data_IF_843366526024
#
_entry.id   IF_843366526024
#
_cell.length_a   1.000
_cell.length_b   1.000
_cell.length_c   1.000
_cell.angle_alpha   90.00
_cell.angle_beta   90.00
_cell.angle_gamma   90.00
#
_symmetry.space_group_name_H-M   'P 1'
#
loop_
_entity.id
_entity.type
_entity.pdbx_description
1 polymer ?
#
# COMPACT_ATOMS: atom_id res chain seq x y z
N UNK A 1 9.43 19.03 -10.93
CA UNK A 1 8.70 18.11 -10.90
C UNK A 1 8.93 16.75 -10.94
N UNK A 2 8.41 15.61 -10.11
CA UNK A 2 8.59 14.36 -10.43
C UNK A 2 7.53 13.80 -10.81
N UNK A 3 7.70 13.24 -11.49
CA UNK A 3 6.42 11.93 -11.76
C UNK A 3 6.50 10.92 -11.75
N UNK A 4 5.60 9.63 -10.89
CA UNK A 4 5.96 8.43 -11.14
C UNK A 4 4.22 7.44 -11.07
N UNK A 5 4.12 5.99 -11.56
CA UNK A 5 3.23 5.33 -10.89
C UNK A 5 4.03 4.30 -10.19
N UNK A 6 2.90 4.03 -8.67
CA UNK A 6 3.56 3.01 -7.82
C UNK A 6 2.86 2.03 -8.04
N UNK A 7 3.25 0.81 -8.76
CA UNK A 7 1.92 -0.73 -8.41
C UNK A 7 2.20 -1.04 -7.04
N UNK A 8 1.68 -1.72 -6.51
CA UNK A 8 1.29 -2.06 -5.58
C UNK A 8 0.47 -3.34 -5.86
N UNK A 9 0.79 -4.50 -6.05
CA UNK A 9 -0.24 -5.92 -5.28
C UNK A 9 -0.72 -6.08 -4.05
N UNK A 10 -1.85 -6.15 -3.90
CA UNK A 10 -2.52 -5.97 -2.54
C UNK A 10 -3.01 -7.48 -2.53
N UNK A 11 -2.99 -8.27 -0.86
CA UNK A 11 -3.53 -9.33 -0.90
C UNK A 11 -5.11 -9.42 -0.49
N UNK A 12 -6.07 -8.55 -0.88
CA UNK A 12 -7.11 -8.47 -0.08
C UNK A 12 -8.33 -8.44 -2.04
N UNK A 13 -9.56 -9.18 -1.43
CA UNK A 13 -10.64 -8.32 -2.35
C UNK A 13 -10.74 -7.00 -2.78
N UNK A 14 -11.40 -7.11 -3.58
CA UNK A 14 -12.06 -5.50 -3.83
C UNK A 14 -12.79 -5.19 -2.91
N UNK A 15 -13.82 -5.88 -2.02
CA UNK A 15 -14.31 -4.76 -1.12
C UNK A 15 -14.03 -4.66 0.41
N UNK A 16 -12.93 -5.58 0.75
CA UNK A 16 -11.95 -5.79 1.76
C UNK A 16 -11.58 -4.04 1.62
N UNK A 17 -10.40 -4.23 0.20
CA UNK A 17 -9.91 -2.91 0.44
C UNK A 17 -10.83 -1.34 0.36
N UNK A 18 -12.02 -1.43 -0.12
CA UNK A 18 -12.56 -0.38 0.26
C UNK A 18 -12.88 -0.12 2.11
N UNK A 19 -13.56 -1.68 2.61
CA UNK A 19 -13.43 -1.56 4.07
C UNK A 19 -11.86 -0.99 4.74
N UNK A 20 -10.60 -1.13 4.44
CA UNK A 20 -9.56 -1.18 4.87
C UNK A 20 -9.21 0.38 4.50
N UNK A 21 -9.04 1.01 3.39
CA UNK A 21 -8.66 2.59 3.14
C UNK A 21 -9.36 3.36 3.80
N UNK A 22 -10.91 3.01 3.66
CA UNK A 22 -11.51 4.28 3.74
C UNK A 22 -11.17 5.10 5.26
N UNK A 23 -10.87 4.02 6.50
CA UNK A 23 -10.09 4.62 7.56
C UNK A 23 -8.94 5.35 7.53
N UNK A 24 -8.25 4.75 6.90
CA UNK A 24 -7.07 5.69 6.50
C UNK A 24 -7.33 6.91 6.22
N UNK A 25 -8.35 7.27 5.53
CA UNK A 25 -8.61 8.52 4.94
C UNK A 25 -9.44 9.55 5.87
N UNK A 26 -10.11 8.84 6.59
CA UNK A 26 -10.50 9.67 8.07
C UNK A 26 -9.66 9.85 9.40
N UNK A 27 -8.54 9.33 9.45
CA UNK A 27 -7.41 9.12 10.05
C UNK A 27 -6.89 10.73 10.71
N UNK A 28 -6.45 11.36 11.80
CA UNK A 28 -5.54 12.44 12.09
C UNK A 28 -4.50 12.41 11.30
N UNK A 29 -4.21 11.42 10.58
CA UNK A 29 -2.67 11.48 10.19
C UNK A 29 -1.77 11.16 11.33
N UNK A 30 -0.49 10.82 11.07
CA UNK A 30 -0.03 11.09 12.32
C UNK A 30 1.13 12.44 12.30
N UNK A 31 -0.15 13.78 12.09
CA UNK A 31 0.44 14.88 12.50
C UNK A 31 0.39 15.77 13.93
N UNK A 32 1.40 16.59 14.39
CA UNK A 32 1.12 17.22 15.40
C UNK A 32 -0.35 17.62 15.73
N UNK A 33 -0.61 18.11 14.71
CA UNK A 33 -2.62 18.56 14.73
C UNK A 33 -3.18 18.30 13.80
N UNK A 34 -4.56 17.71 13.51
CA UNK A 34 -5.39 17.92 12.60
C UNK A 34 -6.61 18.68 12.92
N UNK A 35 -6.98 19.42 12.23
CA UNK A 35 -8.23 20.28 12.56
C UNK A 35 -9.00 19.92 10.81
N UNK A 36 -10.30 19.13 10.88
CA UNK A 36 -11.16 18.75 9.68
C UNK A 36 -11.57 19.91 9.51
N UNK A 37 -11.65 20.41 8.09
CA UNK A 37 -12.56 21.83 7.51
C UNK A 37 -13.92 21.33 6.79
N UNK A 38 -13.65 19.68 6.09
CA UNK A 38 -14.75 19.51 5.25
C UNK A 38 -15.23 17.96 5.59
N UNK A 39 -16.23 17.72 5.24
CA UNK A 39 -16.97 16.13 5.69
C UNK A 39 -18.11 15.76 4.81
N UNK A 40 -18.34 15.59 3.26
CA UNK A 40 -19.37 15.99 2.63
C UNK A 40 -19.47 14.15 1.88
N UNK A 41 -20.35 14.23 1.75
CA UNK A 41 -20.86 12.73 0.77
C UNK A 41 -21.66 13.50 -0.13
N UNK A 42 -21.38 13.44 -1.62
CA UNK A 42 -22.83 13.91 -2.84
C UNK A 42 -22.79 12.67 -3.56
N UNK A 43 -24.41 12.93 -3.88
CA UNK A 43 -24.87 11.29 -4.83
C UNK A 43 -24.58 12.14 -5.98
N UNK A 44 -24.49 11.42 -7.00
CA UNK A 44 -24.29 11.97 -8.41
C UNK A 44 -25.48 11.44 -8.89
N UNK A 45 -25.95 12.48 -10.18
CA UNK A 45 -26.76 11.90 -10.73
C UNK A 45 -27.03 10.35 -11.60
N UNK A 46 -25.52 9.51 -11.51
CA UNK A 46 -25.28 8.21 -11.90
C UNK A 46 -25.48 7.04 -11.23
N UNK A 47 -26.34 8.05 -9.88
CA UNK A 47 -26.23 7.28 -8.57
C UNK A 47 -24.69 6.69 -7.84
N UNK A 48 -23.41 6.97 -8.46
CA UNK A 48 -22.47 6.85 -7.86
C UNK A 48 -22.17 7.70 -6.31
N UNK A 49 -21.69 8.01 -5.42
CA UNK A 49 -21.38 8.51 -4.45
C UNK A 49 -19.73 8.91 -4.50
N UNK A 50 -19.33 10.31 -4.26
CA UNK A 50 -18.47 10.73 -3.78
C UNK A 50 -18.24 11.34 -2.68
N UNK A 51 -17.08 11.25 -1.86
CA UNK A 51 -17.03 11.85 -0.62
C UNK A 51 -15.75 12.34 0.23
N UNK A 52 -15.77 13.71 -0.18
CA UNK A 52 -14.91 14.65 0.40
C UNK A 52 -14.81 14.93 1.76
N UNK A 53 -13.26 14.89 2.04
CA UNK A 53 -12.97 15.09 2.95
C UNK A 53 -11.31 16.52 2.80
N UNK A 54 -11.18 17.09 3.90
CA UNK A 54 -10.70 18.32 3.57
C UNK A 54 -9.74 18.16 5.29
N UNK A 55 -8.74 18.49 5.29
CA UNK A 55 -8.14 18.69 6.27
C UNK A 55 -7.10 20.00 6.89
N UNK A 56 -6.23 20.38 7.70
CA UNK A 56 -5.53 21.48 7.78
C UNK A 56 -4.74 20.46 8.86
N UNK A 57 -3.00 20.11 8.42
CA UNK A 57 -2.59 18.99 9.11
C UNK A 57 -0.98 19.78 9.35
N UNK A 58 -0.84 19.90 10.71
CA UNK A 58 0.43 20.25 11.07
C UNK A 58 1.61 19.69 11.44
N UNK A 59 2.99 19.70 10.51
CA UNK A 59 3.95 18.96 11.28
C UNK A 59 4.90 19.08 11.60
N UNK A 60 4.92 20.65 12.39
CA UNK A 60 6.20 20.98 12.74
C UNK A 60 7.28 20.33 13.72
N UNK A 61 6.73 19.51 14.81
CA UNK A 61 8.20 18.36 14.73
C UNK A 61 8.71 17.64 14.10
N UNK A 62 8.35 17.38 12.85
CA UNK A 62 9.17 16.77 11.96
C UNK A 62 10.37 17.67 11.49
N UNK A 63 10.36 18.99 11.43
CA UNK A 63 11.43 20.05 11.03
C UNK A 63 12.62 19.86 11.11
N UNK A 64 13.39 19.24 11.05
CA UNK A 64 14.75 19.45 11.05
C UNK A 64 15.10 20.50 12.36
N UNK A 65 15.06 20.45 13.73
CA UNK A 65 15.90 21.82 14.17
C UNK A 65 16.53 22.84 14.04
N UNK A 66 17.91 22.59 13.28
CA UNK A 66 18.33 23.82 12.09
C UNK A 66 17.65 24.44 11.64
N UNK A 67 16.44 23.73 10.58
CA UNK A 67 15.86 24.04 9.86
C UNK A 67 14.39 25.06 9.94
N UNK A 68 14.19 24.77 11.28
CA UNK A 68 13.34 25.81 11.76
C UNK A 68 13.43 26.92 11.71
N UNK A 69 14.54 27.39 12.06
CA UNK A 69 14.95 29.03 12.19
C UNK A 69 14.71 29.54 11.32
N UNK A 70 15.17 29.04 9.81
CA UNK A 70 14.79 29.70 8.84
C UNK A 70 13.28 29.15 7.73
N UNK A 71 12.40 29.26 8.22
CA UNK A 71 11.74 28.70 7.79
C UNK A 71 10.44 29.16 8.45
N UNK A 72 9.23 30.22 7.99
CA UNK A 72 7.84 30.44 8.54
C UNK A 72 6.94 29.34 9.20
N UNK A 73 6.61 29.75 10.53
CA UNK A 73 5.24 28.96 11.04
C UNK A 73 5.01 28.23 10.45
N UNK A 74 3.92 28.58 9.36
CA UNK A 74 3.18 27.62 8.50
C UNK A 74 4.07 26.69 7.35
N UNK A 75 5.43 26.44 7.53
CA UNK A 75 6.12 25.73 6.68
C UNK A 75 5.72 24.56 6.68
N UNK A 76 4.97 24.10 7.79
CA UNK A 76 4.76 22.72 8.22
C UNK A 76 3.54 22.44 8.13
N UNK A 77 2.34 23.07 7.41
CA UNK A 77 1.12 23.16 7.65
C UNK A 77 0.41 22.98 6.22
N UNK A 78 -0.24 21.72 6.02
CA UNK A 78 -0.64 21.60 4.82
C UNK A 78 -2.51 21.11 5.04
N UNK A 79 -2.84 21.70 3.79
CA UNK A 79 -3.89 21.44 3.64
C UNK A 79 -4.02 19.96 2.88
N UNK A 80 -5.39 18.83 3.18
CA UNK A 80 -5.23 18.20 2.39
C UNK A 80 -6.49 17.90 2.24
N UNK A 81 -6.83 17.75 0.87
CA UNK A 81 -8.21 17.51 0.08
C UNK A 81 -7.94 15.55 -0.31
N UNK A 82 -8.93 15.34 0.23
CA UNK A 82 -9.34 13.34 -0.07
C UNK A 82 -10.71 13.57 -0.96
N UNK A 83 -10.47 12.96 -2.04
CA UNK A 83 -11.99 12.61 -3.38
C UNK A 83 -11.64 11.40 -3.32
N UNK A 84 -13.10 10.57 -2.75
CA UNK A 84 -13.37 8.92 -3.24
C UNK A 84 -14.66 9.27 -3.82
N UNK A 85 -14.14 8.70 -5.06
CA UNK A 85 -15.20 7.75 -5.94
C UNK A 85 -15.34 7.23 -6.68
N UNK A 86 -16.23 5.84 -6.38
CA UNK A 86 -16.02 4.35 -6.48
C UNK A 86 -14.82 4.33 -5.91
N UNK A 87 -13.99 3.67 -7.22
CA UNK A 87 -12.89 2.87 -7.10
C UNK A 87 -11.28 3.51 -7.19
N UNK A 88 -12.41 4.96 -7.50
CA UNK A 88 -10.91 6.01 -7.94
C UNK A 88 -10.84 6.71 -6.25
N UNK A 89 -9.50 7.12 -5.57
CA UNK A 89 -9.16 8.19 -4.69
C UNK A 89 -8.13 8.83 -5.00
N UNK A 90 -7.92 10.10 -4.70
CA UNK A 90 -7.63 11.44 -4.99
C UNK A 90 -7.06 11.96 -3.95
N UNK A 91 -5.63 12.35 -3.94
CA UNK A 91 -5.36 12.83 -2.59
C UNK A 91 -4.07 14.18 -2.50
N UNK A 92 -4.78 15.20 -2.29
CA UNK A 92 -3.97 16.16 -2.94
C UNK A 92 -3.50 17.39 -1.60
N UNK A 93 -2.38 17.65 -1.32
CA UNK A 93 -1.86 18.48 -0.36
C UNK A 93 -1.24 19.29 -0.78
N UNK A 94 -1.60 21.00 -0.27
CA UNK A 94 -1.08 22.06 -0.76
C UNK A 94 -1.01 22.70 0.41
N UNK A 95 0.11 24.30 0.42
CA UNK A 95 0.60 25.10 1.54
C UNK A 95 0.48 26.24 1.26
N UNK A 96 -0.37 27.08 2.14
CA UNK A 96 -0.74 28.51 2.03
C UNK A 96 0.43 29.21 1.91
N UNK A 97 2.02 28.55 2.55
CA UNK A 97 2.75 29.18 2.63
C UNK A 97 4.28 29.48 1.41
N UNK A 98 3.49 28.34 0.34
CA UNK A 98 4.12 28.04 -0.92
C UNK A 98 3.51 27.84 -1.78
N UNK A 99 1.76 28.40 -1.84
CA UNK A 99 0.74 28.01 -2.19
C UNK A 99 1.46 26.65 -4.04
N UNK A 100 1.22 27.53 -4.98
CA UNK A 100 1.55 26.20 -6.55
C UNK A 100 2.65 26.37 -6.29
N UNK A 101 3.76 26.49 -5.48
CA UNK A 101 5.28 25.80 -5.56
C UNK A 101 5.30 24.86 -4.91
N UNK A 102 4.24 24.49 -4.12
CA UNK A 102 4.03 22.54 -3.50
C UNK A 102 2.86 22.17 -4.18
N UNK A 103 3.21 21.23 -4.59
CA UNK A 103 2.04 20.49 -5.41
C UNK A 103 2.64 18.61 -4.56
N UNK A 104 2.09 18.36 -3.80
CA UNK A 104 2.05 16.91 -3.66
C UNK A 104 0.60 16.03 -4.32
N UNK A 105 0.82 15.55 -4.93
CA UNK A 105 -0.60 14.91 -5.53
C UNK A 105 -0.78 13.29 -5.67
N UNK A 106 -1.72 12.57 -5.04
CA UNK A 106 -2.09 11.07 -5.59
C UNK A 106 -3.45 10.85 -5.94
N UNK A 107 -3.11 10.06 -7.52
CA UNK A 107 -4.54 9.44 -7.76
C UNK A 107 -4.08 8.49 -8.21
N UNK A 108 -5.26 7.28 -7.46
CA UNK A 108 -4.84 5.96 -6.85
C UNK A 108 -6.63 5.37 -7.73
N UNK A 109 -6.09 4.15 -8.07
CA UNK A 109 -7.01 3.14 -9.06
C UNK A 109 -6.67 2.50 -8.52
N UNK A 110 -7.52 1.18 -7.98
CA UNK A 110 -7.72 -0.08 -7.56
C UNK A 110 -8.49 -0.63 -9.03
N UNK A 111 -7.81 -1.86 -9.13
CA UNK A 111 -8.27 -2.86 -10.15
C UNK A 111 -8.06 -4.35 -9.58
N UNK A 112 -8.89 -5.23 -10.13
CA UNK A 112 -9.34 -6.21 -9.85
C UNK A 112 -8.03 -7.11 -9.94
N UNK A 113 -8.05 -8.71 -9.35
CA UNK A 113 -6.69 -9.17 -10.30
C UNK A 113 -5.33 -8.86 -10.49
N UNK A 114 -4.41 -9.46 -10.60
CA UNK A 114 -2.64 -9.10 -11.12
C UNK A 114 -2.41 -8.78 -12.26
N UNK A 115 -2.57 -7.25 -12.52
CA UNK A 115 -2.31 -6.52 -13.18
C UNK A 115 -0.96 -5.97 -13.49
N UNK A 116 0.25 -6.69 -14.91
CA UNK A 116 0.81 -6.87 -14.83
C UNK A 116 1.33 -5.72 -15.84
N UNK A 117 0.34 -4.86 -16.60
CA UNK A 117 0.95 -3.79 -17.52
C UNK A 117 0.49 -2.54 -16.99
N UNK A 118 0.53 -1.48 -17.01
CA UNK A 118 0.45 0.10 -16.96
C UNK A 118 -0.28 0.55 -17.90
N UNK A 119 -1.77 1.11 -17.71
CA UNK A 119 -2.88 1.05 -18.69
C UNK A 119 -2.67 2.84 -18.28
N UNK A 120 -2.21 3.72 -18.60
CA UNK A 120 -1.75 5.14 -18.53
C UNK A 120 -3.23 5.84 -19.37
N UNK A 121 -4.21 5.45 -19.94
CA UNK A 121 -5.26 5.85 -20.19
C UNK A 121 -6.53 5.80 -18.65
N UNK A 122 -6.13 5.18 -17.47
CA UNK A 122 -6.79 5.59 -16.29
C UNK A 122 -6.34 6.74 -15.50
N UNK A 123 -5.07 7.31 -15.92
CA UNK A 123 -4.86 8.53 -15.32
C UNK A 123 -4.96 9.86 -16.47
N UNK A 124 -5.34 10.84 -16.34
CA UNK A 124 -5.35 12.27 -16.98
C UNK A 124 -4.43 12.59 -17.10
N UNK A 125 -3.09 11.99 -17.85
CA UNK A 125 -1.50 12.46 -18.11
C UNK A 125 -1.53 13.00 -19.35
N UNK A 126 -0.78 14.77 -18.85
CA UNK A 126 -0.57 15.15 -20.34
C UNK A 126 1.13 14.51 -21.01
N UNK A 127 1.03 14.89 -22.21
CA UNK A 127 2.02 14.27 -23.35
C UNK A 127 3.76 14.79 -22.72
N UNK A 128 3.67 15.96 -21.69
CA UNK A 128 5.04 16.59 -21.31
C UNK A 128 5.01 15.43 -19.85
N UNK A 129 3.69 15.20 -19.05
CA UNK A 129 4.37 14.26 -18.03
C UNK A 129 4.64 12.81 -18.35
N UNK A 130 3.92 12.60 -19.24
CA UNK A 130 4.31 11.05 -20.22
C UNK A 130 5.96 11.10 -20.34
N UNK A 131 6.38 11.72 -20.52
CA UNK A 131 8.08 12.16 -20.87
C UNK A 131 9.30 12.15 -20.13
N UNK A 132 8.19 12.63 -18.88
CA UNK A 132 8.95 12.53 -17.15
C UNK A 132 8.61 11.16 -16.53
N UNK A 133 7.33 10.86 -16.71
CA UNK A 133 7.44 9.48 -16.12
C UNK A 133 7.82 8.48 -15.36
N UNK A 134 8.15 8.09 -14.50
CA UNK A 134 8.73 6.48 -14.19
C UNK A 134 7.96 5.87 -13.45
N UNK A 135 8.13 4.77 -13.63
CA UNK A 135 7.36 3.52 -13.20
C UNK A 135 8.51 2.89 -11.96
N UNK A 136 7.37 2.40 -10.90
CA UNK A 136 8.10 1.95 -9.54
C UNK A 136 7.13 0.53 -9.44
N UNK A 137 7.57 -0.52 -8.71
CA UNK A 137 6.46 -1.38 -8.11
C UNK A 137 6.95 -1.67 -6.81
N UNK A 138 6.46 -1.69 -5.62
CA UNK A 138 6.22 -2.53 -4.39
C UNK A 138 5.58 -3.48 -4.39
N UNK A 139 6.63 -4.07 -3.87
CA UNK A 139 6.02 -5.72 -3.18
C UNK A 139 6.19 -5.45 -1.66
N UNK A 140 4.87 -5.63 -1.58
CA UNK A 140 4.69 -5.97 -0.04
C UNK A 140 5.07 -6.97 1.00
N UNK A 141 5.89 -7.50 0.19
CA UNK A 141 6.90 -8.94 1.56
C UNK A 141 8.30 -8.41 1.11
N UNK A 142 8.83 -7.26 0.30
CA UNK A 142 10.15 -6.97 0.50
C UNK A 142 10.42 -6.65 2.28
N UNK A 143 11.56 -7.38 2.40
CA UNK A 143 12.21 -7.13 3.34
C UNK A 143 12.57 -5.91 4.18
N UNK A 144 12.16 -5.18 5.32
CA UNK A 144 12.54 -3.89 5.90
C UNK A 144 13.79 -4.21 6.47
N UNK A 145 14.84 -2.72 6.25
CA UNK A 145 15.70 -2.71 7.22
C UNK A 145 15.14 -1.97 8.52
N UNK A 146 15.50 -3.17 9.53
CA UNK A 146 15.08 -2.83 10.74
C UNK A 146 15.47 -2.04 11.45
N UNK A 147 16.20 -0.82 11.12
CA UNK A 147 16.91 0.32 11.48
C UNK A 147 16.22 1.66 11.28
N UNK A 148 15.24 0.98 10.08
CA UNK A 148 14.58 2.58 9.58
C UNK A 148 13.44 2.71 10.69
N UNK A 149 13.91 4.29 11.16
CA UNK A 149 12.58 4.70 12.16
C UNK A 149 11.45 5.03 11.96
N UNK A 150 10.89 4.79 10.86
CA UNK A 150 9.53 5.29 11.01
C UNK A 150 8.67 3.02 10.52
N UNK A 151 9.58 2.39 10.46
CA UNK A 151 9.18 0.77 10.24
C UNK A 151 8.72 0.25 11.81
N UNK A 152 7.74 -0.56 11.78
CA UNK A 152 7.34 -1.27 13.09
C UNK A 152 7.07 -2.13 12.54
N UNK A 153 7.97 -3.44 13.84
CA UNK A 153 7.71 -4.54 13.56
C UNK A 153 6.29 -5.44 13.71
N UNK A 154 5.31 -4.94 14.55
CA UNK A 154 4.02 -5.39 14.27
C UNK A 154 3.37 -5.12 13.09
N UNK A 155 3.99 -4.35 11.91
CA UNK A 155 3.59 -3.90 10.71
C UNK A 155 4.92 -5.00 9.81
N UNK A 156 4.79 -6.00 9.86
CA UNK A 156 5.97 -6.87 9.21
C UNK A 156 5.05 -7.70 8.44
N UNK A 157 4.63 -8.10 7.44
CA UNK A 157 4.39 -8.84 6.47
C UNK A 157 4.88 -10.36 6.65
N UNK A 158 6.00 -10.28 6.84
CA UNK A 158 6.80 -11.64 7.16
C UNK A 158 6.56 -11.89 8.40
N UNK A 159 6.18 -11.45 8.88
CA UNK A 159 5.99 -12.11 10.16
C UNK A 159 4.47 -12.26 10.90
N UNK A 160 3.72 -11.74 10.16
CA UNK A 160 2.13 -11.73 10.21
C UNK A 160 1.31 -12.83 9.59
N UNK A 161 -0.14 -13.42 10.05
CA UNK A 161 -0.99 -14.28 9.54
C UNK A 161 -2.17 -13.52 10.14
N UNK A 162 -3.29 -12.99 9.41
CA UNK A 162 -4.49 -11.96 9.84
C UNK A 162 -5.07 -13.68 10.45
N UNK A 163 -5.64 -13.39 11.63
CA UNK A 163 -6.41 -14.27 12.56
C UNK A 163 -7.83 -14.43 11.81
N UNK A 164 -8.24 -13.20 11.35
CA UNK A 164 -9.84 -13.28 10.62
C UNK A 164 -9.71 -13.79 9.27
N UNK A 165 -8.92 -13.65 8.53
CA UNK A 165 -8.41 -14.04 6.64
C UNK A 165 -7.55 -15.12 6.86
N UNK A 166 -6.78 -15.69 7.69
CA UNK A 166 -5.55 -16.59 7.49
C UNK A 166 -4.68 -16.61 6.62
N UNK A 167 -4.58 -15.36 5.72
CA UNK A 167 -3.62 -14.60 4.77
C UNK A 167 -2.13 -14.30 5.51
N UNK A 168 -1.22 -14.80 4.75
CA UNK A 168 0.34 -14.59 5.15
C UNK A 168 1.13 -15.24 5.62
N UNK A 169 2.33 -15.71 6.04
CA UNK A 169 2.85 -14.56 6.33
C UNK A 169 3.70 -13.85 4.35
N UNK A 170 3.46 -13.03 4.41
CA UNK A 170 4.01 -12.89 2.92
C UNK A 170 5.25 -12.23 2.84
N UNK A 171 6.05 -12.80 2.20
CA UNK A 171 7.23 -12.84 1.66
C UNK A 171 7.70 -12.51 0.73
N UNK A 172 8.55 -11.76 0.13
CA UNK A 172 8.98 -11.42 -1.28
C UNK A 172 8.88 -12.08 -2.48
N UNK A 173 8.56 -11.59 -3.42
CA UNK A 173 8.06 -12.27 -4.29
C UNK A 173 6.62 -13.22 -4.20
N UNK A 174 6.07 -12.67 -3.30
CA UNK A 174 4.66 -13.25 -2.85
C UNK A 174 3.61 -13.64 -4.31
N UNK A 175 3.37 -12.24 -5.06
CA UNK A 175 2.36 -12.45 -5.99
C UNK A 175 2.87 -13.24 -7.33
N UNK A 176 3.86 -13.48 -7.17
CA UNK A 176 4.20 -14.53 -8.42
C UNK A 176 4.00 -16.08 -8.01
N UNK A 177 3.65 -16.34 -6.65
CA UNK A 177 3.20 -17.68 -6.26
C UNK A 177 1.90 -18.16 -6.33
N UNK A 178 0.71 -16.57 -6.84
CA UNK A 178 -0.83 -16.88 -6.73
C UNK A 178 -1.02 -16.97 -8.31
N UNK A 179 -0.14 -17.10 -9.16
CA UNK A 179 -0.40 -17.52 -10.60
C UNK A 179 -0.15 -18.78 -10.68
N UNK A 180 0.48 -19.63 -10.01
CA UNK A 180 0.68 -20.85 -9.93
C UNK A 180 -0.32 -21.71 -9.48
N UNK A 181 -1.52 -20.91 -8.37
CA UNK A 181 -2.12 -21.56 -8.06
C UNK A 181 -3.46 -21.99 -9.10
N UNK A 182 -3.69 -20.35 -9.57
CA UNK A 182 -4.78 -20.80 -10.59
C UNK A 182 -4.64 -20.98 -12.04
N UNK A 183 -3.58 -21.22 -12.54
CA UNK A 183 -3.00 -22.29 -13.72
C UNK A 183 -3.22 -23.79 -13.48
N UNK A 184 -3.03 -24.20 -12.26
CA UNK A 184 -3.88 -25.53 -11.50
C UNK A 184 -4.59 -25.62 -11.10
N UNK A 185 -5.34 -24.65 -10.47
CA UNK A 185 -6.98 -25.42 -10.57
C UNK A 185 -7.58 -25.06 -11.72
N UNK A 186 -7.60 -23.79 -12.56
CA UNK A 186 -7.76 -24.06 -14.13
C UNK A 186 -7.64 -25.43 -14.91
N UNK A 187 -6.70 -26.18 -14.46
CA UNK A 187 -6.36 -27.29 -15.01
C UNK A 187 -7.34 -28.90 -14.94
N UNK A 188 -7.69 -28.06 -13.11
CA UNK A 188 -7.94 -28.98 -12.49
C UNK A 188 -10.29 -29.36 -12.52
N UNK A 189 -10.63 -27.72 -12.69
CA UNK A 189 -11.71 -27.27 -13.43
C UNK A 189 -12.19 -28.02 -14.85
N UNK A 190 -10.93 -28.53 -15.79
CA UNK A 190 -11.26 -28.75 -16.28
C UNK A 190 -11.71 -30.53 -16.64
N UNK A 191 -11.65 -31.30 -15.18
CA UNK A 191 -12.38 -32.44 -14.90
C UNK A 191 -13.30 -32.62 -14.24
N UNK A 192 -13.93 -31.90 -13.37
CA UNK A 192 -15.11 -31.83 -12.77
C UNK A 192 -15.65 -30.96 -13.17
N UNK A 193 -16.88 -30.68 -13.50
CA UNK A 193 -18.17 -29.61 -13.28
C UNK A 193 -19.19 -30.18 -12.67
N UNK A 194 -19.85 -29.48 -11.80
CA UNK A 194 -20.75 -29.62 -11.47
C UNK A 194 -20.77 -30.34 -9.68
N UNK A 195 -20.10 -29.61 -9.12
CA UNK A 195 -20.78 -28.70 -7.71
C UNK A 195 -20.12 -28.05 -6.90
N UNK A 196 -19.81 -26.56 -6.78
CA UNK A 196 -19.14 -25.38 -6.29
C UNK A 196 -19.25 -24.35 -6.65
N UNK A 197 -20.99 -23.96 -6.56
CA UNK A 197 -21.17 -22.46 -6.66
C UNK A 197 -21.90 -22.18 -5.33
N UNK A 198 -21.38 -21.51 -4.44
CA UNK A 198 -21.80 -21.02 -2.86
C UNK A 198 -20.61 -20.55 -2.51
N UNK A 199 -19.40 -19.43 -2.62
CA UNK A 199 -18.97 -18.76 -1.80
C UNK A 199 -18.47 -19.28 0.13
N UNK A 200 -17.50 -19.98 -0.36
CA UNK A 200 -16.47 -20.37 0.90
C UNK A 200 -15.04 -19.58 0.18
N UNK A 201 -14.74 -18.29 0.89
CA UNK A 201 -13.13 -18.09 1.20
C UNK A 201 -12.16 -19.31 1.14
N UNK A 202 -12.32 -20.62 0.51
CA UNK A 202 -10.93 -21.51 1.03
C UNK A 202 -9.23 -20.60 1.36
N UNK A 203 -9.62 -20.81 2.46
CA UNK A 203 -8.55 -19.83 3.05
C UNK A 203 -6.70 -20.27 2.42
N UNK A 204 -6.75 -21.09 1.65
CA UNK A 204 -5.57 -21.78 0.30
C UNK A 204 -5.64 -20.42 -0.86
N UNK A 205 -6.63 -19.76 -0.92
CA UNK A 205 -6.87 -18.83 -2.37
C UNK A 205 -6.26 -17.42 -1.38
N UNK A 206 -5.35 -16.92 -2.06
CA UNK A 206 -5.12 -15.15 -1.69
C UNK A 206 -5.78 -14.49 -2.48
N UNK A 207 -6.73 -13.57 -2.40
CA UNK A 207 -7.42 -12.81 -3.35
C UNK A 207 -6.22 -11.67 -3.83
N UNK A 208 -6.04 -11.21 -5.39
CA UNK A 208 -5.41 -10.22 -5.60
C UNK A 208 -5.53 -8.62 -6.05
N UNK A 209 -5.70 -8.14 -5.83
CA UNK A 209 -6.16 -6.77 -6.38
C UNK A 209 -4.51 -5.67 -6.82
N UNK A 210 -4.90 -5.30 -7.88
CA UNK A 210 -3.54 -3.85 -8.05
C UNK A 210 -3.85 -2.54 -7.86
N UNK A 211 -2.92 -2.01 -7.09
CA UNK A 211 -3.22 -0.44 -6.83
C UNK A 211 -2.31 -0.18 -7.93
N UNK A 212 -2.91 1.18 -8.51
CA UNK A 212 -1.35 2.13 -9.44
C UNK A 212 -2.16 3.05 -8.41
N UNK A 213 -1.01 3.75 -8.29
CA UNK A 213 -1.07 5.10 -7.80
C UNK A 213 -0.13 5.93 -8.87
N UNK A 214 -0.47 7.20 -9.46
CA UNK A 214 0.33 8.20 -9.80
C UNK A 214 0.44 9.05 -8.32
N UNK A 215 1.71 9.35 -8.52
CA UNK A 215 2.13 10.33 -7.51
C UNK A 215 2.58 11.81 -8.71
N UNK A 216 2.58 12.86 -8.33
CA UNK A 216 3.05 13.93 -8.55
C UNK A 216 3.74 14.58 -7.78
N UNK A 217 4.42 15.31 -7.64
CA UNK A 217 5.21 15.83 -6.54
C UNK A 217 6.22 17.08 -7.70
N UNK A 218 6.02 18.41 -6.55
CA UNK A 218 6.66 19.62 -7.37
C UNK A 218 6.69 20.32 -5.92
N UNK A 219 8.22 20.92 -5.50
CA UNK A 219 8.68 21.74 -4.64
C UNK A 219 9.64 22.51 -5.11
N UNK A 220 8.90 23.97 -5.24
CA UNK A 220 9.85 25.26 -5.61
C UNK A 220 9.63 26.13 -4.64
N UNK A 221 11.21 26.28 -4.55
CA UNK A 221 11.88 27.03 -3.27
C UNK A 221 13.08 27.53 -3.01
N UNK A 222 13.54 28.72 -2.97
CA UNK A 222 15.09 29.21 -2.91
C UNK A 222 15.76 28.43 -1.98
N UNK A 223 16.78 27.70 -2.79
CA UNK A 223 17.93 27.32 -1.45
C UNK A 223 17.59 25.99 -1.61
N UNK A 224 16.44 25.29 -1.62
CA UNK A 224 15.92 23.83 -0.47
C UNK A 224 15.30 23.35 -1.81
N UNK A 225 15.01 23.43 -3.18
CA UNK A 225 14.31 22.61 -4.75
C UNK A 225 14.90 21.38 -5.02
N UNK A 226 16.25 21.54 -5.40
CA UNK A 226 16.54 20.32 -5.89
C UNK A 226 16.84 19.29 -4.59
N UNK A 227 17.39 19.45 -3.97
CA UNK A 227 17.73 18.64 -2.59
C UNK A 227 16.25 18.29 -1.97
N UNK A 228 15.18 18.76 -2.13
CA UNK A 228 13.46 18.15 -2.00
C UNK A 228 12.96 17.74 -2.70
N UNK A 229 13.29 17.82 -4.09
CA UNK A 229 13.03 16.94 -5.37
C UNK A 229 13.58 15.98 -5.74
N UNK A 230 14.87 15.87 -4.58
CA UNK A 230 15.93 14.52 -4.61
C UNK A 230 15.23 13.93 -4.08
N UNK A 231 15.33 14.17 -2.45
CA UNK A 231 14.81 12.96 -1.59
C UNK A 231 13.45 12.71 -1.46
N UNK A 232 12.75 13.39 -1.57
CA UNK A 232 11.28 13.32 -1.62
C UNK A 232 10.23 11.89 -2.57
N UNK A 233 10.70 11.69 -3.68
CA UNK A 233 10.79 10.43 -4.17
C UNK A 233 10.56 8.97 -3.04
N UNK A 234 11.72 9.23 -2.77
CA UNK A 234 12.33 8.26 -1.33
C UNK A 234 11.61 7.76 -0.17
N UNK A 235 11.00 8.94 0.43
CA UNK A 235 10.35 9.36 1.18
C UNK A 235 9.09 8.95 1.11
N UNK A 236 8.70 9.46 -0.03
CA UNK A 236 7.23 9.13 -0.63
C UNK A 236 7.29 7.18 -0.67
N UNK A 237 7.83 7.03 -0.86
CA UNK A 237 8.08 5.17 -1.55
C UNK A 237 7.73 4.79 -0.12
N UNK A 238 8.68 5.00 0.82
CA UNK A 238 8.82 4.67 2.24
C UNK A 238 7.93 5.32 3.45
N UNK A 239 7.01 5.69 2.62
CA UNK A 239 5.44 6.23 3.95
C UNK A 239 4.47 5.07 3.11
N UNK A 240 4.32 5.12 1.72
CA UNK A 240 3.73 4.43 1.23
C UNK A 240 3.28 2.89 1.39
N UNK A 241 4.70 2.63 1.55
CA UNK A 241 5.32 1.32 2.02
C UNK A 241 4.94 0.77 3.03
N UNK A 242 5.13 1.78 3.76
CA UNK A 242 4.80 0.98 5.28
C UNK A 242 3.48 1.95 5.65
N UNK A 243 2.80 1.73 4.54
CA UNK A 243 1.33 2.54 4.86
C UNK A 243 0.29 1.13 4.51
N UNK A 244 0.58 0.83 3.61
CA UNK A 244 0.44 -0.42 2.88
C UNK A 244 0.48 -1.95 3.65
N UNK A 245 2.00 -2.01 4.31
CA UNK A 245 2.12 -3.19 5.55
C UNK A 245 1.29 -2.68 6.86
N UNK A 246 0.83 -1.85 7.36
CA UNK A 246 0.23 -1.46 7.99
C UNK A 246 -1.03 -1.77 8.05
N UNK A 247 -1.72 -1.56 6.73
CA UNK A 247 -2.78 -1.97 5.91
C UNK A 247 -3.31 -2.89 6.60
N UNK A 248 -1.98 -3.96 5.99
CA UNK A 248 -2.36 -5.74 5.78
C UNK A 248 -2.06 -5.96 7.56
N UNK A 249 -1.24 -5.66 8.04
CA UNK A 249 -1.21 -6.15 9.18
C UNK A 249 -2.12 -5.83 10.12
N UNK A 250 -2.49 -4.77 10.44
CA UNK A 250 -3.50 -3.70 11.79
C UNK A 250 -4.40 -4.00 11.34
N UNK A 251 -5.33 -4.42 10.47
CA UNK A 251 -6.61 -4.38 10.29
C UNK A 251 -7.73 -5.46 10.49
N UNK A 252 -7.15 -6.36 11.07
CA UNK A 252 -7.81 -7.95 11.34
C UNK A 252 -9.29 -7.49 12.00
N UNK A 253 -9.03 -6.55 12.86
CA UNK A 253 -10.26 -5.47 13.95
C UNK A 253 -11.41 -5.16 13.12
N UNK A 254 -11.08 -4.16 11.82
CA UNK A 254 -11.41 -3.88 10.91
C UNK A 254 -12.44 -4.81 10.26
N UNK A 255 -12.13 -5.83 9.57
CA UNK A 255 -11.96 -6.78 8.57
C UNK A 255 -12.97 -7.97 9.59
N UNK A 256 -12.63 -7.72 10.86
CA UNK A 256 -13.39 -8.92 11.41
C UNK A 256 -14.99 -8.64 11.54
N UNK A 257 -14.96 -6.96 12.09
CA UNK A 257 -16.22 -6.68 12.01
C UNK A 257 -16.88 -7.11 10.62
N UNK A 258 -16.48 -6.71 9.50
CA UNK A 258 -16.78 -6.56 8.60
C UNK A 258 -17.32 -8.31 8.01
N UNK A 259 -16.42 -9.10 7.98
CA UNK A 259 -16.81 -10.40 8.04
C UNK A 259 -17.67 -11.12 8.66
N UNK A 260 -17.43 -10.67 10.43
CA UNK A 260 -19.03 -11.18 11.22
C UNK A 260 -20.77 -10.63 10.39
N UNK A 261 -20.38 -9.10 9.44
CA UNK A 261 -21.27 -8.46 9.34
C UNK A 261 -22.12 -8.97 7.95
N UNK A 262 -21.01 -9.98 7.36
CA UNK A 262 -21.62 -10.85 5.95
C UNK A 262 -21.50 -12.58 6.25
N UNK A 263 -21.47 -12.62 7.84
CA UNK A 263 -21.72 -14.18 8.32
C UNK A 263 -20.52 -14.64 7.15
N UNK A 264 -19.50 -14.27 7.13
CA UNK A 264 -18.00 -14.80 6.20
C UNK A 264 -17.20 -16.12 7.60
N UNK A 265 -16.49 -17.20 7.34
CA UNK A 265 -16.22 -17.82 8.48
C UNK A 265 -14.61 -17.08 8.39
N UNK A 266 -14.65 -17.05 10.13
CA UNK A 266 -12.85 -16.15 10.72
C UNK A 266 -12.06 -17.64 10.65
N UNK A 267 -10.84 -17.21 10.23
CA UNK A 267 -9.63 -18.43 10.55
C UNK A 267 -9.41 -18.84 11.50
N UNK A 268 -9.23 -17.66 12.62
CA UNK A 268 -8.98 -17.89 14.29
C UNK A 268 -7.36 -17.55 14.50
N UNK A 269 -7.59 -17.19 15.99
CA UNK A 269 -6.25 -16.59 16.15
C UNK A 269 -5.45 -17.78 16.44
N UNK A 270 -5.64 -19.12 16.68
CA UNK A 270 -4.68 -20.12 17.09
C UNK A 270 -4.12 -20.57 16.05
N UNK A 271 -5.01 -20.91 14.75
CA UNK A 271 -4.55 -21.43 13.69
C UNK A 271 -3.44 -19.76 12.41
N UNK A 272 -4.11 -18.92 13.04
CA UNK A 272 -3.01 -18.17 12.47
C UNK A 272 -1.40 -17.90 13.14
N UNK A 273 -1.25 -18.33 14.55
CA UNK A 273 -0.13 -18.91 14.48
C UNK A 273 0.36 -19.77 14.69
N UNK A 274 -0.08 -21.25 14.48
CA UNK A 274 0.37 -22.30 13.94
C UNK A 274 1.28 -22.03 12.41
N UNK A 275 0.49 -21.84 11.82
CA UNK A 275 0.55 -21.27 10.18
C UNK A 275 1.96 -20.25 10.25
N UNK A 276 1.88 -19.17 10.96
CA UNK A 276 3.01 -18.72 10.93
C UNK A 276 4.08 -18.89 11.37
N UNK A 277 4.12 -19.83 12.68
CA UNK A 277 4.98 -21.00 13.06
C UNK A 277 5.39 -21.72 12.05
N UNK A 278 4.62 -22.25 11.12
CA UNK A 278 4.81 -23.36 10.24
C UNK A 278 5.34 -23.01 8.94
N UNK A 279 5.30 -21.64 8.87
CA UNK A 279 5.90 -21.21 7.75
C UNK A 279 7.14 -20.26 7.56
N UNK A 280 7.55 -19.76 8.95
CA UNK A 280 8.94 -19.33 9.41
C UNK A 280 9.79 -20.60 9.63
N UNK A 281 9.29 -21.44 9.79
CA UNK A 281 10.29 -22.81 10.53
C UNK A 281 11.08 -23.39 9.13
N UNK A 282 9.95 -23.54 8.04
CA UNK A 282 10.07 -23.72 6.53
C UNK A 282 11.16 -23.10 5.57
N UNK A 283 10.76 -21.68 5.90
CA UNK A 283 11.86 -20.44 5.75
C UNK A 283 13.29 -20.65 6.08
N UNK A 284 13.59 -20.49 7.30
CA UNK A 284 14.64 -20.53 8.08
C UNK A 284 15.65 -22.51 7.67
N UNK A 285 14.69 -23.20 7.09
CA UNK A 285 15.57 -24.12 6.39
C UNK A 285 15.99 -24.43 4.97
N UNK A 286 14.76 -23.37 4.02
CA UNK A 286 15.32 -23.06 2.88
C UNK A 286 16.66 -22.07 2.60
N UNK A 287 16.78 -21.02 3.52
CA UNK A 287 17.62 -20.26 3.74
C UNK A 287 19.04 -20.73 4.32
N UNK A 288 19.29 -21.90 5.09
CA UNK A 288 20.26 -22.65 5.31
C UNK A 288 20.71 -23.10 4.49
N UNK A 289 19.65 -24.05 3.42
CA UNK A 289 19.62 -24.77 1.94
C UNK A 289 20.99 -24.06 1.26
N UNK A 290 20.54 -22.80 1.21
CA UNK A 290 21.23 -21.62 -0.42
C UNK A 290 22.38 -21.03 0.26
N UNK A 291 22.48 -21.03 1.58
CA UNK A 291 23.98 -20.38 2.29
C UNK A 291 24.62 -21.67 2.15
N UNK A 292 24.55 -23.14 2.11
CA UNK A 292 25.14 -23.88 2.61
C UNK A 292 25.74 -24.28 0.61
N UNK A 293 24.74 -24.67 -0.28
CA UNK A 293 24.90 -24.26 -1.28
C UNK A 293 25.68 -23.33 -1.84
N UNK A 294 25.85 -22.09 -1.91
CA UNK A 294 27.23 -20.50 -1.92
C UNK A 294 28.15 -20.85 -1.57
N UNK A 295 28.48 -21.56 -0.42
CA UNK A 295 29.83 -22.00 0.35
C UNK A 295 30.44 -23.47 -0.37
N UNK A 296 29.31 -24.34 -0.67
CA UNK A 296 29.67 -25.00 -1.82
C UNK A 296 30.05 -24.77 -2.89
N UNK A 297 29.91 -23.84 -3.76
CA UNK A 297 29.84 -23.51 -4.93
C UNK A 297 31.44 -22.37 -4.86
N UNK A 298 31.42 -21.51 -3.61
CA UNK A 298 32.89 -20.50 -3.78
C UNK A 298 33.88 -21.68 -3.58
N UNK A 299 34.13 -22.96 -2.74
CA UNK A 299 35.07 -23.75 -2.63
C UNK A 299 35.00 -24.33 -4.25
N UNK A 300 34.18 -24.65 -4.81
CA UNK A 300 35.04 -25.20 -6.42
C UNK A 300 35.25 -23.93 -7.14
N UNK A 301 35.40 -22.50 -6.99
CA UNK A 301 35.74 -22.04 -7.46
C UNK A 301 37.34 -21.61 -7.37
N UNK A 302 37.66 -21.73 -6.24
CA UNK A 302 39.13 -22.09 -5.48
C UNK A 302 39.80 -22.43 -5.50
N UNK A 303 39.57 -23.69 -6.46
CA UNK A 303 40.86 -25.08 -6.70
C UNK A 303 40.42 -25.09 -8.36
#
# INVERSE_FOLDING_TARGET
MKIFILRTFLPFTFEEAVQLYQPCYESNALSDKCQRIRNERIIHDDGETEIIHEKILEYTSYIPKGLKLFLPKNAAVFREEIRMKGMRLTRKFTSEWINDDLLLYYDIVFVEGKQEEYDLDMFDLTDEEKKILTYQVFDLGEPVEQDLKSFKSSADPNHFVSSITGRGPIFQGWSDQINLNQKNEERKENEDKEKEKENQTSFDSTPIITEFRLVRFKFKWTGLQTIVEHLAPGVIHTILGNGHRQSFCWNDDILGKYYQSKNYPIFGKQAAEEKLKYALEIRAQYEQQQQEQQKNKKKDYEK
#
